data_IF_558800147050
#
_entry.id   IF_558800147050
#
_cell.length_a   1.000
_cell.length_b   1.000
_cell.length_c   1.000
_cell.angle_alpha   90.00
_cell.angle_beta   90.00
_cell.angle_gamma   90.00
#
_symmetry.space_group_name_H-M   'P 1'
#
loop_
_entity.id
_entity.type
_entity.pdbx_description
1 polymer ?
#
# COMPACT_ATOMS: atom_id res chain seq x y z
N UNK A 1 -55.71 40.74 22.06
CA UNK A 1 -55.23 40.62 20.18
C UNK A 1 -54.45 39.77 19.65
N UNK A 2 -55.41 38.48 18.65
CA UNK A 2 -54.66 38.27 17.72
C UNK A 2 -55.32 39.01 16.06
N UNK A 3 -53.68 39.16 15.59
CA UNK A 3 -53.63 38.97 14.01
C UNK A 3 -53.18 37.77 13.41
N UNK A 4 -53.73 36.92 13.22
CA UNK A 4 -53.82 37.22 11.14
C UNK A 4 -52.81 37.10 10.44
N UNK A 5 -52.69 36.07 10.25
CA UNK A 5 -51.81 35.66 8.39
C UNK A 5 -52.62 34.47 7.65
N UNK A 6 -52.91 34.94 6.43
CA UNK A 6 -53.92 34.34 5.23
C UNK A 6 -52.29 33.99 4.51
N UNK A 7 -52.84 32.42 4.15
CA UNK A 7 -51.82 31.97 2.98
C UNK A 7 -52.69 31.54 1.88
N UNK A 8 -52.70 31.83 0.63
CA UNK A 8 -53.59 31.77 -0.83
C UNK A 8 -53.04 30.33 -1.24
N UNK A 9 -53.77 29.39 -1.68
CA UNK A 9 -53.25 28.09 -2.74
C UNK A 9 -53.17 29.13 -4.21
N UNK A 10 -51.88 28.77 -4.87
CA UNK A 10 -51.72 28.58 -6.46
C UNK A 10 -50.83 27.61 -6.40
N UNK A 11 -51.14 26.14 -7.39
CA UNK A 11 -51.17 25.89 -8.80
C UNK A 11 -49.37 25.97 -9.79
N UNK A 12 -49.22 24.85 -10.39
CA UNK A 12 -48.68 25.21 -11.69
C UNK A 12 -47.06 23.99 -10.92
N UNK A 13 -46.43 23.79 -12.00
CA UNK A 13 -46.54 23.00 -13.44
C UNK A 13 -45.51 21.74 -13.44
N UNK A 14 -46.11 20.79 -14.52
CA UNK A 14 -45.06 20.61 -15.38
C UNK A 14 -44.66 19.09 -14.99
N UNK A 15 -45.48 18.26 -15.33
CA UNK A 15 -44.91 16.92 -15.69
C UNK A 15 -45.12 16.90 -17.56
N UNK A 16 -43.99 16.08 -18.12
CA UNK A 16 -43.80 15.73 -19.20
C UNK A 16 -42.66 15.17 -19.83
N UNK A 17 -42.94 13.73 -19.71
CA UNK A 17 -41.27 12.95 -20.35
C UNK A 17 -42.16 12.23 -21.54
N UNK A 18 -41.45 12.84 -22.81
CA UNK A 18 -42.01 12.19 -23.89
C UNK A 18 -41.28 10.96 -24.37
N UNK A 19 -41.87 9.82 -24.42
CA UNK A 19 -40.92 8.56 -24.80
C UNK A 19 -40.53 9.00 -26.41
N UNK A 20 -39.24 8.85 -27.01
CA UNK A 20 -39.21 8.70 -28.06
C UNK A 20 -39.06 7.52 -28.75
N UNK A 21 -40.19 7.09 -29.65
CA UNK A 21 -40.29 5.81 -30.34
C UNK A 21 -40.89 6.13 -31.56
N UNK A 22 -40.16 6.01 -32.78
CA UNK A 22 -41.23 5.35 -33.81
C UNK A 22 -41.45 6.82 -34.36
N UNK A 23 -41.04 7.44 -35.58
CA UNK A 23 -41.40 8.00 -37.09
C UNK A 23 -40.61 8.59 -37.61
N UNK A 24 -40.29 7.48 -39.01
CA UNK A 24 -39.53 7.78 -40.23
C UNK A 24 -38.95 6.44 -40.80
N UNK A 25 -40.15 5.78 -41.14
CA UNK A 25 -40.40 5.24 -42.88
C UNK A 25 -41.14 6.04 -43.54
N UNK A 26 -40.45 6.45 -44.27
CA UNK A 26 -41.26 6.61 -45.92
C UNK A 26 -40.02 6.98 -46.60
N UNK A 27 -39.54 6.75 -47.30
CA UNK A 27 -39.39 6.55 -49.07
C UNK A 27 -38.41 5.59 -49.83
N UNK A 28 -38.81 4.38 -49.94
CA UNK A 28 -37.89 3.23 -51.14
C UNK A 28 -38.26 4.30 -52.55
N UNK A 29 -37.24 3.90 -53.11
CA UNK A 29 -36.83 3.67 -55.26
C UNK A 29 -36.55 5.26 -54.95
N UNK A 30 -35.03 5.41 -55.68
CA UNK A 30 -34.23 5.05 -56.95
C UNK A 30 -33.14 5.27 -56.86
N UNK A 31 -32.77 3.65 -57.33
CA UNK A 31 -31.18 3.25 -57.77
C UNK A 31 -31.10 4.16 -58.94
N UNK A 32 -29.42 4.83 -59.11
CA UNK A 32 -28.62 3.78 -59.53
C UNK A 32 -27.41 3.72 -59.18
N UNK A 33 -26.39 2.54 -58.93
CA UNK A 33 -24.81 2.75 -59.15
C UNK A 33 -23.81 3.76 -58.64
N UNK A 34 -23.72 3.44 -57.19
CA UNK A 34 -22.59 4.13 -56.68
C UNK A 34 -21.42 2.95 -56.40
N UNK A 35 -20.40 3.56 -57.27
CA UNK A 35 -18.82 2.64 -57.31
C UNK A 35 -18.74 2.68 -55.48
N UNK A 36 -18.76 1.40 -54.90
CA UNK A 36 -17.98 1.62 -53.53
C UNK A 36 -16.33 2.03 -53.77
N UNK A 37 -16.05 2.86 -53.10
CA UNK A 37 -14.31 3.05 -52.67
C UNK A 37 -13.86 2.23 -52.04
N UNK A 38 -13.04 1.44 -52.96
CA UNK A 38 -12.50 0.28 -51.77
C UNK A 38 -11.39 1.38 -50.72
N UNK A 39 -11.83 1.77 -49.58
CA UNK A 39 -10.74 2.34 -48.88
C UNK A 39 -10.00 1.34 -48.28
N UNK A 40 -9.28 1.43 -48.42
CA UNK A 40 -7.74 0.50 -47.66
C UNK A 40 -7.77 0.72 -46.50
N UNK A 41 -8.53 -0.59 -46.00
CA UNK A 41 -8.97 -0.70 -44.45
C UNK A 41 -7.72 -1.69 -43.53
N UNK A 42 -6.68 -2.12 -44.42
CA UNK A 42 -5.82 -2.86 -43.81
C UNK A 42 -5.07 -2.39 -42.97
N UNK A 43 -4.58 -1.07 -43.13
CA UNK A 43 -3.25 -0.33 -42.63
C UNK A 43 -3.92 0.80 -41.58
N UNK A 44 -5.09 0.98 -41.70
CA UNK A 44 -6.01 1.93 -40.56
C UNK A 44 -6.30 1.10 -39.01
N UNK A 45 -6.83 -0.30 -39.77
CA UNK A 45 -7.11 -1.12 -38.54
C UNK A 45 -6.21 -1.90 -37.92
N UNK A 46 -4.61 -2.09 -38.37
CA UNK A 46 -3.99 -2.86 -37.78
C UNK A 46 -2.89 -1.30 -37.04
N UNK A 47 -2.89 0.29 -37.44
CA UNK A 47 -2.52 1.18 -36.84
C UNK A 47 -3.68 1.34 -35.37
N UNK A 48 -4.69 1.28 -35.38
CA UNK A 48 -5.23 1.41 -34.53
C UNK A 48 -5.44 -0.23 -33.54
N UNK A 49 -5.01 -0.96 -33.69
CA UNK A 49 -4.70 -2.57 -33.22
C UNK A 49 -3.25 -2.27 -32.47
N UNK A 50 -2.25 -1.85 -32.95
CA UNK A 50 -0.87 -1.49 -32.37
C UNK A 50 -1.00 -0.32 -31.33
N UNK A 51 -1.81 0.85 -31.57
CA UNK A 51 -1.80 2.13 -31.30
C UNK A 51 -2.52 1.21 -29.78
N UNK A 52 -3.76 0.31 -29.70
CA UNK A 52 -4.64 -0.13 -28.74
C UNK A 52 -3.72 -0.89 -27.84
N UNK A 53 -2.57 -1.44 -28.48
CA UNK A 53 -1.70 -2.78 -27.93
C UNK A 53 -0.40 -1.95 -27.21
N UNK A 54 -0.41 -1.11 -27.48
CA UNK A 54 1.19 0.22 -27.44
C UNK A 54 0.40 1.03 -25.58
N UNK A 55 -0.70 1.12 -25.74
CA UNK A 55 -1.30 1.73 -24.60
C UNK A 55 -1.55 0.46 -23.43
N UNK A 56 -1.44 -0.65 -23.85
CA UNK A 56 -1.82 -1.67 -22.41
C UNK A 56 -0.03 -2.30 -21.72
N UNK A 57 0.69 -1.18 -22.22
CA UNK A 57 2.16 -1.59 -21.58
C UNK A 57 2.89 -0.31 -20.60
N UNK A 58 2.17 0.87 -20.85
CA UNK A 58 2.32 2.07 -19.72
C UNK A 58 2.29 1.73 -18.40
N UNK A 59 2.03 0.96 -17.48
CA UNK A 59 2.38 0.81 -16.21
C UNK A 59 3.17 1.44 -16.02
N UNK A 60 3.32 2.36 -14.73
CA UNK A 60 4.75 2.93 -14.63
C UNK A 60 5.17 2.02 -13.34
N UNK A 61 5.73 1.15 -14.12
CA UNK A 61 7.23 0.51 -13.16
C UNK A 61 8.19 1.36 -12.53
N UNK A 62 7.22 1.96 -11.36
CA UNK A 62 8.21 2.22 -10.47
C UNK A 62 8.47 0.76 -9.64
N UNK A 63 9.43 0.10 -10.09
CA UNK A 63 10.10 -0.58 -9.52
C UNK A 63 11.38 -0.17 -8.49
N UNK A 64 10.60 0.04 -7.41
CA UNK A 64 11.49 0.07 -6.09
C UNK A 64 12.20 -0.56 -5.92
N UNK A 65 13.65 -0.29 -6.01
CA UNK A 65 14.93 -1.30 -6.12
C UNK A 65 14.82 -1.85 -5.07
N UNK A 66 13.84 -3.46 -5.27
CA UNK A 66 14.48 -4.34 -3.90
C UNK A 66 15.23 -4.80 -4.18
N UNK A 67 15.79 -4.56 -2.38
CA UNK A 67 17.16 -4.83 -2.28
C UNK A 67 17.38 -6.49 -2.25
N UNK A 68 18.64 -6.49 -3.00
CA UNK A 68 18.76 -8.08 -3.40
C UNK A 68 19.47 -8.43 -2.79
N UNK A 69 19.37 -9.80 -1.68
CA UNK A 69 20.22 -10.42 -1.32
C UNK A 69 21.70 -10.49 -1.80
N UNK A 70 22.57 -10.16 -0.79
CA UNK A 70 24.13 -10.63 -1.09
C UNK A 70 24.13 -11.85 -1.79
N UNK A 71 24.72 -12.03 -2.61
CA UNK A 71 25.44 -13.53 -3.34
C UNK A 71 26.17 -14.27 -2.32
N UNK A 72 25.91 -15.57 -2.61
CA UNK A 72 27.09 -16.66 -1.68
C UNK A 72 26.18 -17.18 -0.25
N UNK A 73 24.78 -17.31 -0.29
CA UNK A 73 24.60 -17.82 0.81
C UNK A 73 22.64 -17.65 0.51
N UNK A 74 22.27 -18.57 1.75
CA UNK A 74 20.74 -18.63 2.03
C UNK A 74 20.28 -17.04 1.53
N UNK A 75 19.10 -16.43 1.45
CA UNK A 75 19.17 -15.05 1.68
C UNK A 75 18.13 -14.77 2.87
N UNK A 76 18.27 -14.02 3.99
CA UNK A 76 17.54 -13.45 5.29
C UNK A 76 17.36 -12.02 5.34
N UNK A 77 16.62 -11.64 5.98
CA UNK A 77 16.12 -10.26 6.04
C UNK A 77 16.31 -10.03 7.91
N UNK A 78 16.63 -8.92 8.18
CA UNK A 78 16.99 -8.28 9.60
C UNK A 78 15.37 -8.01 9.66
N UNK A 79 14.78 -8.41 10.92
CA UNK A 79 13.36 -8.28 11.71
C UNK A 79 13.48 -7.57 12.92
N UNK A 80 14.59 -7.77 13.95
CA UNK A 80 14.83 -7.19 15.05
C UNK A 80 16.52 -6.51 15.17
N UNK A 81 16.12 -5.62 15.35
CA UNK A 81 17.33 -4.60 15.16
C UNK A 81 17.83 -4.87 16.58
N UNK A 82 17.62 -4.95 17.81
CA UNK A 82 18.17 -5.00 18.94
C UNK A 82 18.82 -6.33 18.87
N UNK A 83 18.34 -7.37 18.26
CA UNK A 83 19.52 -8.98 18.20
C UNK A 83 20.42 -8.69 17.18
N UNK A 84 20.12 -7.83 16.31
CA UNK A 84 20.88 -7.51 14.76
C UNK A 84 22.58 -6.67 14.93
N UNK A 85 23.01 -7.58 16.29
CA UNK A 85 24.43 -7.27 16.41
C UNK A 85 25.32 -8.14 16.14
N UNK A 86 26.28 -7.74 14.81
CA UNK A 86 26.88 -8.64 13.65
C UNK A 86 28.37 -8.73 14.49
N UNK A 87 28.58 -9.79 14.52
CA UNK A 87 30.10 -9.97 15.55
C UNK A 87 31.03 -10.83 14.95
N UNK A 88 32.13 -10.97 15.62
CA UNK A 88 33.22 -11.43 14.94
C UNK A 88 33.22 -12.90 15.35
N UNK A 89 32.72 -13.38 16.53
CA UNK A 89 32.65 -14.90 16.94
C UNK A 89 30.55 -15.24 17.14
N UNK A 90 30.64 -16.21 17.07
CA UNK A 90 29.33 -16.71 17.46
C UNK A 90 28.55 -16.91 19.31
N UNK A 91 29.18 -15.50 19.67
CA UNK A 91 29.23 -15.17 21.32
C UNK A 91 28.71 -14.08 21.67
N UNK A 92 27.85 -13.81 22.09
CA UNK A 92 27.02 -12.62 23.15
C UNK A 92 28.10 -11.59 23.48
N UNK A 93 29.39 -12.30 24.02
CA UNK A 93 30.22 -11.20 24.43
C UNK A 93 31.26 -10.75 22.94
N UNK A 94 31.32 -11.70 22.23
CA UNK A 94 32.18 -11.17 21.02
C UNK A 94 31.97 -9.92 20.71
N UNK A 95 33.50 -9.76 20.09
CA UNK A 95 33.42 -8.02 19.09
C UNK A 95 32.21 -7.64 18.33
N UNK A 96 31.57 -6.46 18.96
CA UNK A 96 30.55 -5.92 17.73
C UNK A 96 31.08 -5.19 16.50
N UNK A 97 31.08 -5.75 15.71
CA UNK A 97 31.81 -5.35 14.25
C UNK A 97 30.82 -3.81 13.84
N UNK A 98 29.44 -4.29 13.89
CA UNK A 98 28.31 -3.30 13.47
C UNK A 98 27.08 -3.69 13.70
N UNK A 99 26.17 -2.70 13.92
CA UNK A 99 24.36 -3.12 14.11
C UNK A 99 23.95 -2.95 12.79
N UNK A 100 22.76 -3.95 12.79
CA UNK A 100 22.25 -3.96 11.54
C UNK A 100 20.86 -3.67 11.55
N UNK A 101 20.41 -2.28 10.64
CA UNK A 101 19.11 -1.85 10.67
C UNK A 101 17.99 -3.00 9.75
N UNK A 102 16.52 -2.82 10.27
CA UNK A 102 15.82 -3.56 9.89
C UNK A 102 15.71 -3.22 8.74
N UNK A 103 15.02 -4.40 7.89
CA UNK A 103 14.50 -4.81 6.63
C UNK A 103 16.19 -5.32 5.13
N UNK A 104 16.93 -5.02 6.45
CA UNK A 104 18.28 -5.47 5.91
C UNK A 104 18.26 -6.56 5.41
N UNK A 105 18.85 -7.12 3.82
CA UNK A 105 19.03 -8.14 3.39
C UNK A 105 20.43 -8.86 3.82
N UNK A 106 20.67 -10.01 4.21
CA UNK A 106 21.91 -10.77 4.51
C UNK A 106 22.22 -12.19 3.53
N UNK A 107 22.92 -12.71 3.79
CA UNK A 107 22.85 -13.57 3.24
C UNK A 107 23.74 -14.51 3.91
N UNK A 108 22.87 -15.88 4.39
CA UNK A 108 23.33 -16.81 5.53
C UNK A 108 24.07 -18.16 4.94
N UNK A 109 25.13 -17.96 4.98
CA UNK A 109 26.62 -19.16 4.70
C UNK A 109 27.13 -19.96 5.91
N UNK A 110 26.26 -19.87 7.55
CA UNK A 110 26.50 -20.87 8.04
C UNK A 110 25.61 -20.46 9.40
N UNK A 111 26.22 -21.76 10.30
CA UNK A 111 25.49 -21.62 11.14
C UNK A 111 26.54 -22.28 12.89
N UNK A 112 26.30 -22.16 14.04
CA UNK A 112 26.99 -22.65 15.22
C UNK A 112 25.75 -21.85 16.07
N UNK A 113 25.66 -23.09 17.08
CA UNK A 113 25.18 -23.23 18.13
C UNK A 113 26.58 -22.40 19.58
N UNK A 114 25.99 -21.52 20.62
CA UNK A 114 26.65 -20.94 21.53
C UNK A 114 26.27 -22.07 22.63
N UNK A 115 27.46 -21.68 23.08
CA UNK A 115 27.15 -22.38 24.61
C UNK A 115 26.28 -22.11 25.94
N UNK A 116 25.34 -20.77 25.44
CA UNK A 116 24.57 -20.14 26.14
C UNK A 116 23.53 -20.49 25.72
N UNK A 117 23.05 -21.53 24.41
CA UNK A 117 22.03 -22.13 23.94
C UNK A 117 21.66 -21.54 22.63
N UNK A 118 21.96 -20.40 22.35
CA UNK A 118 21.89 -19.13 21.26
C UNK A 118 22.42 -19.48 20.10
N UNK A 119 21.73 -19.70 18.95
CA UNK A 119 21.89 -20.00 17.40
C UNK A 119 22.52 -18.52 16.98
N UNK A 120 23.92 -18.74 16.55
CA UNK A 120 24.14 -17.86 15.56
C UNK A 120 24.46 -18.30 14.36
N UNK A 121 23.78 -17.22 13.06
CA UNK A 121 24.37 -17.13 11.74
C UNK A 121 25.77 -17.19 11.33
N UNK A 122 26.24 -17.20 10.55
CA UNK A 122 27.58 -16.50 9.57
C UNK A 122 26.75 -16.14 8.25
N UNK A 123 26.51 -14.87 8.78
CA UNK A 123 26.06 -13.88 7.64
C UNK A 123 26.93 -12.83 6.79
N UNK A 124 26.72 -13.12 5.50
CA UNK A 124 27.49 -11.84 4.58
C UNK A 124 26.20 -10.61 4.48
N UNK A 125 27.17 -9.84 4.93
CA UNK A 125 26.26 -8.18 4.78
C UNK A 125 26.37 -7.34 3.58
N UNK A 126 27.79 -7.53 3.07
CA UNK A 126 28.56 -7.16 1.71
C UNK A 126 29.30 -8.17 1.07
N UNK A 127 30.37 -7.96 0.30
CA UNK A 127 31.23 -8.95 -0.20
C UNK A 127 32.91 -8.78 0.82
N UNK A 128 33.01 -7.71 1.69
CA UNK A 128 33.66 -7.31 2.34
C UNK A 128 33.59 -7.42 4.00
N UNK A 129 32.17 -7.58 4.12
CA UNK A 129 31.55 -7.61 5.27
C UNK A 129 30.62 -8.71 5.86
N UNK A 130 31.09 -9.74 6.50
CA UNK A 130 30.51 -10.88 6.83
C UNK A 130 30.83 -10.56 8.63
N UNK A 131 30.19 -11.76 9.17
CA UNK A 131 30.35 -12.26 10.73
C UNK A 131 29.27 -13.00 11.32
N UNK A 132 29.29 -12.97 12.72
CA UNK A 132 27.95 -13.75 13.18
C UNK A 132 26.75 -13.27 14.05
N UNK A 133 25.79 -12.96 13.57
CA UNK A 133 24.38 -12.64 14.18
C UNK A 133 23.70 -14.09 15.02
N UNK A 134 22.62 -13.34 16.09
CA UNK A 134 21.90 -14.07 16.22
C UNK A 134 20.90 -14.30 15.49
N UNK A 135 20.21 -16.06 15.38
CA UNK A 135 19.60 -16.29 14.52
C UNK A 135 17.96 -15.55 14.61
N UNK A 136 17.99 -15.48 15.54
CA UNK A 136 15.92 -14.48 15.63
C UNK A 136 16.34 -13.41 15.63
N UNK A 137 17.30 -12.84 14.81
CA UNK A 137 17.24 -11.48 14.73
C UNK A 137 16.77 -11.08 12.99
N UNK A 138 17.21 -12.26 12.29
CA UNK A 138 16.36 -13.04 11.24
C UNK A 138 15.52 -13.59 10.42
N UNK A 139 14.85 -12.95 9.69
CA UNK A 139 14.33 -14.30 9.18
C UNK A 139 14.44 -14.82 7.39
N UNK A 140 14.13 -16.21 7.11
CA UNK A 140 14.43 -16.51 6.29
C UNK A 140 13.37 -17.28 5.03
N UNK A 141 13.13 -16.89 4.15
CA UNK A 141 11.94 -17.26 3.17
C UNK A 141 12.15 -18.60 3.00
N UNK A 142 13.01 -19.17 3.08
CA UNK A 142 13.41 -20.98 2.73
C UNK A 142 13.08 -21.70 3.98
N UNK A 143 13.32 -21.40 4.95
CA UNK A 143 12.89 -22.18 6.28
C UNK A 143 11.40 -21.95 7.11
N UNK A 144 10.87 -23.47 6.85
CA UNK A 144 9.74 -23.65 7.44
C UNK A 144 9.53 -22.63 9.25
N UNK A 145 8.53 -21.55 9.70
CA UNK A 145 8.84 -21.84 11.13
C UNK A 145 8.93 -20.21 10.34
N UNK A 146 9.84 -19.30 9.70
CA UNK A 146 9.95 -18.29 9.76
C UNK A 146 8.91 -17.13 9.74
N UNK A 147 7.86 -17.66 8.73
CA UNK A 147 7.00 -16.66 8.80
C UNK A 147 5.59 -16.50 10.22
N UNK A 148 5.60 -17.87 10.66
CA UNK A 148 5.11 -17.81 11.49
C UNK A 148 5.75 -17.07 13.14
N UNK A 149 6.83 -17.54 12.80
CA UNK A 149 7.54 -16.60 13.91
C UNK A 149 7.92 -14.89 13.77
N UNK A 150 7.60 -14.60 12.61
CA UNK A 150 7.42 -12.99 11.92
C UNK A 150 6.22 -12.87 12.51
N UNK A 151 5.17 -13.23 12.33
CA UNK A 151 3.66 -12.73 12.78
C UNK A 151 3.48 -12.32 13.92
N UNK A 152 4.10 -13.77 14.84
CA UNK A 152 4.59 -13.46 16.39
C UNK A 152 5.09 -12.42 16.46
N UNK A 153 6.15 -12.25 16.08
CA UNK A 153 6.72 -10.65 16.90
C UNK A 153 5.60 -9.24 15.93
N UNK A 154 5.27 -9.57 14.55
CA UNK A 154 4.29 -8.34 14.24
C UNK A 154 3.03 -7.98 15.52
N UNK A 155 2.78 -9.38 15.64
CA UNK A 155 1.65 -8.82 16.97
C UNK A 155 2.16 -8.40 18.02
N UNK A 156 3.04 -8.75 18.25
CA UNK A 156 3.79 -8.17 19.45
C UNK A 156 4.68 -6.70 19.41
N UNK A 157 4.48 -6.45 18.69
CA UNK A 157 5.29 -4.84 18.12
C UNK A 157 3.84 -4.18 17.85
N UNK A 158 4.32 -2.61 17.94
CA UNK A 158 3.66 -1.71 18.21
C UNK A 158 4.13 -0.46 17.09
N UNK A 159 2.92 0.41 16.72
CA UNK A 159 3.12 1.56 15.79
C UNK A 159 4.23 1.20 14.52
N UNK A 160 5.02 2.20 14.46
CA UNK A 160 5.85 2.35 13.29
C UNK A 160 6.51 0.93 13.23
N UNK A 161 7.17 0.18 14.09
CA UNK A 161 7.73 -1.21 13.99
C UNK A 161 6.89 -2.41 14.23
N UNK A 162 5.71 -1.91 13.94
CA UNK A 162 4.42 -3.03 13.38
C UNK A 162 4.37 -3.05 11.89
N UNK A 163 4.27 -1.56 11.59
CA UNK A 163 4.20 -1.35 10.30
C UNK A 163 5.49 -2.14 9.62
N UNK A 164 6.54 -1.62 9.85
CA UNK A 164 7.89 -2.28 9.47
C UNK A 164 8.09 -3.33 8.92
N UNK A 165 7.67 -4.08 9.99
CA UNK A 165 7.77 -5.73 10.14
C UNK A 165 6.58 -6.37 9.17
N UNK A 166 5.42 -5.94 8.99
CA UNK A 166 4.35 -6.20 8.76
C UNK A 166 4.95 -6.08 7.17
N UNK A 167 5.67 -5.02 6.40
CA UNK A 167 6.33 -4.69 5.34
C UNK A 167 7.04 -5.75 4.98
N UNK A 168 8.35 -6.25 5.42
CA UNK A 168 9.28 -6.92 5.90
C UNK A 168 8.52 -8.42 5.32
N UNK A 169 7.75 -8.79 6.33
CA UNK A 169 6.90 -10.22 6.19
C UNK A 169 5.89 -9.89 4.50
N UNK A 170 5.67 -9.07 3.89
CA UNK A 170 4.73 -9.31 2.82
C UNK A 170 5.73 -9.27 1.35
N UNK A 171 7.21 -8.67 1.97
CA UNK A 171 7.80 -8.81 0.65
C UNK A 171 8.87 -9.78 0.82
N UNK A 172 8.77 -10.77 1.80
CA UNK A 172 9.81 -11.99 2.42
C UNK A 172 8.83 -13.06 2.12
N UNK A 173 7.73 -13.33 2.20
CA UNK A 173 7.17 -14.35 1.96
C UNK A 173 5.48 -14.01 1.49
N UNK A 174 5.63 -14.06 0.21
CA UNK A 174 4.77 -13.91 -0.80
C UNK A 174 3.92 -14.55 -1.09
N UNK A 175 4.07 -16.10 -0.44
CA UNK A 175 3.12 -17.17 -0.75
C UNK A 175 2.74 -17.49 0.76
N UNK A 176 3.10 -17.08 1.59
CA UNK A 176 2.43 -17.84 2.94
C UNK A 176 0.88 -17.50 3.08
N UNK A 177 0.24 -18.69 3.54
CA UNK A 177 -0.81 -18.44 3.83
C UNK A 177 -1.54 -17.53 5.07
N UNK A 178 -0.45 -16.54 5.73
CA UNK A 178 -0.59 -15.92 6.84
C UNK A 178 -0.63 -14.39 6.06
N UNK A 179 -0.53 -14.96 4.92
CA UNK A 179 -0.66 -12.83 4.10
C UNK A 179 -1.81 -12.56 4.68
N UNK A 180 -3.22 -12.83 4.27
CA UNK A 180 -4.13 -11.91 5.14
C UNK A 180 -4.06 -11.30 5.94
N UNK A 181 -3.86 -12.21 6.90
CA UNK A 181 -3.73 -11.69 8.28
C UNK A 181 -2.55 -10.44 8.41
N UNK A 182 -1.30 -10.94 7.55
CA UNK A 182 -0.23 -9.66 8.07
C UNK A 182 -1.24 -8.26 7.08
N UNK A 183 -1.72 -8.55 5.90
CA UNK A 183 -2.35 -7.39 5.12
C UNK A 183 -3.35 -6.69 6.17
N UNK A 184 -3.92 -7.28 7.02
CA UNK A 184 -5.09 -6.89 7.47
C UNK A 184 -4.19 -5.89 9.20
N UNK A 185 -3.43 -6.23 9.77
CA UNK A 185 -2.59 -6.26 10.34
C UNK A 185 -1.75 -4.78 10.04
N UNK A 186 -1.74 -4.79 8.60
CA UNK A 186 -0.52 -3.73 7.87
C UNK A 186 -1.91 -2.60 7.47
N UNK A 187 -2.93 -2.77 7.30
CA UNK A 187 -3.78 -1.53 7.00
C UNK A 187 -4.38 -1.29 8.30
N UNK A 188 -4.62 -1.94 9.09
CA UNK A 188 -5.12 -1.54 10.55
C UNK A 188 -4.14 -0.67 11.49
N UNK A 189 -3.05 -0.68 11.18
CA UNK A 189 -1.92 -0.37 12.07
C UNK A 189 -1.29 1.05 11.14
N UNK A 190 -1.59 0.85 9.52
CA UNK A 190 -2.01 2.22 9.01
C UNK A 190 -2.61 3.39 9.53
N UNK A 191 -4.05 2.96 9.75
CA UNK A 191 -5.13 3.37 9.76
C UNK A 191 -5.27 4.82 11.46
N UNK A 192 -4.30 3.44 12.01
CA UNK A 192 -4.28 4.09 13.70
C UNK A 192 -3.11 5.05 13.44
N UNK A 193 -1.60 4.97 12.27
CA UNK A 193 -0.92 5.83 12.50
C UNK A 193 -1.53 6.75 12.09
N UNK A 194 -2.51 6.94 10.96
CA UNK A 194 -2.98 8.24 10.17
C UNK A 194 -3.61 9.34 11.43
N UNK A 195 -4.49 8.40 12.40
CA UNK A 195 -4.47 9.19 13.44
C UNK A 195 -3.79 10.02 14.42
N UNK A 196 -2.42 9.13 14.91
CA UNK A 196 -1.77 9.97 15.45
C UNK A 196 -0.74 10.78 14.50
N UNK A 197 -0.59 10.95 13.65
CA UNK A 197 -0.31 11.63 12.16
C UNK A 197 -0.92 13.03 12.18
N UNK A 198 -2.16 12.82 12.30
CA UNK A 198 -2.65 14.04 12.21
C UNK A 198 -3.02 15.04 13.62
N UNK A 199 -2.97 14.33 14.57
CA UNK A 199 -2.26 14.73 16.05
C UNK A 199 -1.26 15.96 15.89
N UNK A 200 -0.18 14.97 15.48
CA UNK A 200 1.24 15.53 15.20
C UNK A 200 1.48 16.69 14.16
N UNK A 201 0.14 16.52 12.54
CA UNK A 201 0.48 17.31 11.80
C UNK A 201 -0.41 18.95 12.78
N UNK A 202 -1.46 18.06 13.03
CA UNK A 202 -2.21 20.07 13.75
C UNK A 202 -1.35 20.23 14.82
N UNK A 203 -0.71 19.70 15.72
CA UNK A 203 0.26 20.60 16.73
C UNK A 203 1.46 21.07 16.40
N UNK A 204 1.95 20.79 14.92
CA UNK A 204 3.16 21.90 14.42
C UNK A 204 2.61 22.41 13.45
N UNK A 205 2.21 22.18 12.82
CA UNK A 205 1.13 23.25 11.43
C UNK A 205 0.53 24.14 11.94
N UNK A 206 1.04 25.58 12.55
CA UNK A 206 0.55 26.66 13.09
C UNK A 206 -0.82 27.40 11.74
N UNK A 207 -2.08 27.45 12.05
CA UNK A 207 -2.60 27.99 10.82
C UNK A 207 -2.60 29.31 10.38
N UNK A 208 -2.18 30.34 11.26
CA UNK A 208 -1.91 31.43 10.91
C UNK A 208 -0.55 31.48 10.07
N UNK A 209 0.82 30.90 10.12
CA UNK A 209 1.69 31.00 9.19
C UNK A 209 1.14 29.83 8.07
N UNK A 210 0.34 28.77 7.71
CA UNK A 210 -0.37 28.62 7.29
C UNK A 210 -0.77 29.78 6.35
N UNK A 211 -1.72 30.38 6.81
CA UNK A 211 -2.84 31.63 6.01
C UNK A 211 -1.73 32.34 5.33
N UNK A 212 -0.71 32.93 6.09
CA UNK A 212 0.62 33.72 5.58
C UNK A 212 0.81 33.09 4.37
N UNK A 213 1.37 32.01 4.31
CA UNK A 213 2.29 31.53 3.34
C UNK A 213 1.64 31.56 2.00
N UNK A 214 0.15 31.63 1.88
CA UNK A 214 -0.97 31.75 1.28
C UNK A 214 -0.88 30.35 0.16
N UNK A 215 -0.41 29.48 0.56
CA UNK A 215 -0.89 27.49 -0.52
C UNK A 215 -1.75 27.10 0.31
N UNK A 216 -2.64 26.22 -0.10
CA UNK A 216 -3.65 25.21 0.13
C UNK A 216 -3.29 24.95 1.50
N UNK A 217 -3.90 24.54 2.73
CA UNK A 217 -4.22 24.08 3.50
C UNK A 217 -3.44 22.65 3.44
N UNK A 218 -4.72 21.96 2.84
CA UNK A 218 -3.95 20.43 2.39
C UNK A 218 -2.34 20.29 1.83
N UNK A 219 -1.74 21.12 1.12
CA UNK A 219 -0.86 21.40 0.73
C UNK A 219 0.68 20.92 2.27
N UNK A 220 0.31 21.81 3.04
CA UNK A 220 1.19 21.88 4.44
C UNK A 220 1.10 20.23 4.99
N UNK A 221 -0.17 19.87 5.26
CA UNK A 221 -0.52 18.51 5.30
C UNK A 221 -0.11 17.29 4.45
N UNK A 222 0.59 17.26 3.27
CA UNK A 222 0.54 16.25 2.38
C UNK A 222 1.94 16.41 2.25
N UNK A 223 2.94 17.69 3.20
CA UNK A 223 4.36 17.84 2.52
C UNK A 223 4.74 17.50 4.36
N UNK A 224 4.16 17.03 5.14
CA UNK A 224 4.80 16.63 6.72
C UNK A 224 5.30 16.13 6.43
N UNK A 225 6.51 16.07 7.15
CA UNK A 225 7.08 15.10 7.55
C UNK A 225 7.26 14.13 7.88
N UNK A 226 6.40 13.76 8.80
CA UNK A 226 6.22 12.57 9.73
C UNK A 226 5.70 11.33 8.70
N UNK A 227 4.85 11.90 7.63
CA UNK A 227 4.95 10.86 6.44
C UNK A 227 5.92 10.08 6.01
N UNK A 228 6.75 10.13 5.50
CA UNK A 228 8.25 9.81 4.75
C UNK A 228 8.43 8.29 5.08
N UNK A 229 8.42 8.36 6.60
CA UNK A 229 8.80 6.96 7.65
C UNK A 229 7.90 6.11 6.85
N UNK A 230 6.89 6.26 6.78
CA UNK A 230 5.69 5.78 6.41
C UNK A 230 5.38 4.89 5.16
N UNK A 231 5.78 6.26 4.18
CA UNK A 231 5.66 6.09 2.79
C UNK A 231 6.89 5.53 2.13
N UNK A 232 8.19 5.10 2.81
CA UNK A 232 9.02 4.40 2.42
C UNK A 232 8.65 2.90 2.82
N UNK A 233 7.89 2.53 3.88
CA UNK A 233 7.45 1.12 4.20
C UNK A 233 6.38 1.15 2.91
N UNK A 234 5.83 1.86 2.09
CA UNK A 234 4.68 1.81 1.04
C UNK A 234 3.44 1.92 1.53
N UNK A 235 3.50 2.61 2.89
CA UNK A 235 1.74 3.22 3.25
C UNK A 235 1.92 4.92 2.29
N UNK A 236 0.48 4.89 2.06
CA UNK A 236 0.00 5.90 1.17
C UNK A 236 -1.15 6.22 2.15
N UNK A 237 -0.79 8.27 3.11
CA UNK A 237 -2.55 8.32 3.24
C UNK A 237 -2.65 9.43 2.69
N UNK A 238 -3.55 9.39 2.34
CA UNK A 238 -4.65 10.39 1.98
C UNK A 238 -5.02 11.11 2.86
N UNK A 239 -5.46 12.59 2.64
CA UNK A 239 -5.78 13.65 3.32
C UNK A 239 -7.43 14.69 3.01
N UNK A 240 -7.82 14.11 4.04
CA UNK A 240 -9.41 14.59 3.82
C UNK A 240 -9.45 15.86 4.24
N UNK A 241 -9.99 16.58 3.55
CA UNK A 241 -10.23 18.51 3.36
C UNK A 241 -11.09 18.97 4.50
N UNK A 242 -11.73 18.18 4.67
CA UNK A 242 -13.24 18.28 5.57
C UNK A 242 -12.96 17.91 6.63
N UNK A 243 -12.73 16.88 7.30
CA UNK A 243 -12.34 16.59 8.72
C UNK A 243 -11.00 17.06 9.19
N UNK A 244 -10.38 17.36 8.16
CA UNK A 244 -8.42 18.06 8.19
C UNK A 244 -7.55 16.81 8.78
N UNK A 245 -8.03 15.55 8.35
CA UNK A 245 -7.39 14.49 9.04
C UNK A 245 -6.62 13.36 7.90
N UNK A 246 -5.33 12.77 7.94
CA UNK A 246 -5.08 11.38 7.39
C UNK A 246 -5.53 10.65 7.53
N UNK A 247 -5.92 9.97 6.24
CA UNK A 247 -6.55 8.48 6.69
C UNK A 247 -5.20 7.31 5.81
N UNK A 248 -5.48 6.31 5.68
CA UNK A 248 -5.06 5.02 5.17
C UNK A 248 -5.70 4.97 3.85
N UNK A 249 -5.09 5.01 2.53
CA UNK A 249 -5.22 4.74 1.08
C UNK A 249 -5.79 3.32 1.40
N UNK A 250 -6.02 2.30 2.17
CA UNK A 250 -6.84 1.08 1.98
C UNK A 250 -5.96 0.42 0.71
N UNK A 251 -5.22 -0.22 0.51
CA UNK A 251 -4.11 -0.42 -0.46
C UNK A 251 -4.31 -2.05 0.31
N UNK A 252 -3.84 -2.43 1.44
CA UNK A 252 -3.45 -3.60 1.88
C UNK A 252 -5.16 -4.68 1.85
N UNK A 253 -5.64 -3.46 2.73
CA UNK A 253 -7.32 -4.52 2.47
C UNK A 253 -7.93 -4.35 1.03
N UNK A 254 -8.23 -3.89 -0.35
CA UNK A 254 -8.10 -3.61 -1.02
C UNK A 254 -7.62 -5.01 -1.53
N UNK A 255 -6.12 -5.37 -1.21
CA UNK A 255 -5.35 -6.50 -1.58
C UNK A 255 -6.33 -7.85 -1.10
N UNK A 256 -6.43 -7.65 -0.02
CA UNK A 256 -7.25 -8.55 0.84
C UNK A 256 -8.62 -8.64 -0.14
N UNK A 257 -9.08 -8.37 -0.18
CA UNK A 257 -10.68 -8.48 -1.20
C UNK A 257 -10.32 -8.93 -2.40
N UNK A 258 -9.12 -8.12 -3.03
CA UNK A 258 -9.00 -8.84 -4.06
C UNK A 258 -8.69 -10.10 -4.84
N UNK A 259 -7.35 -10.39 -3.32
CA UNK A 259 -6.94 -11.91 -3.30
C UNK A 259 -6.93 -13.39 -3.02
N UNK A 260 -7.65 -12.59 -2.13
CA UNK A 260 -8.34 -13.17 -0.60
C UNK A 260 -9.85 -13.14 -0.56
N UNK A 261 -10.78 -13.66 -1.43
CA UNK A 261 -12.02 -12.76 -1.32
C UNK A 261 -12.58 -13.72 -0.49
N UNK A 262 -12.34 -15.10 -0.17
CA UNK A 262 -12.77 -16.27 1.05
C UNK A 262 -12.07 -15.96 2.40
N UNK A 263 -10.91 -15.36 2.18
CA UNK A 263 -10.66 -15.49 4.08
C UNK A 263 -11.49 -14.77 5.17
N UNK A 264 -11.22 -14.99 5.96
CA UNK A 264 -12.13 -14.48 7.43
C UNK A 264 -11.93 -12.54 7.63
N UNK A 265 -10.23 -12.44 7.09
CA UNK A 265 -9.91 -11.01 6.92
C UNK A 265 -10.01 -10.51 5.68
N UNK A 266 -10.90 -11.07 4.69
CA UNK A 266 -11.28 -10.44 3.56
C UNK A 266 -12.80 -9.81 3.78
N UNK A 267 -13.74 -10.37 5.27
CA UNK A 267 -14.95 -9.64 5.59
C UNK A 267 -14.78 -8.06 6.55
N UNK A 268 -13.85 -8.18 7.26
CA UNK A 268 -13.06 -7.07 8.18
C UNK A 268 -12.30 -6.12 6.96
N UNK A 269 -12.03 -6.71 5.96
CA UNK A 269 -11.11 -5.21 5.23
C UNK A 269 -12.85 -4.71 4.36
N UNK A 270 -13.65 -5.90 4.08
CA UNK A 270 -14.45 -4.81 3.15
C UNK A 270 -15.42 -3.50 4.20
N UNK A 271 -15.40 -4.38 5.43
CA UNK A 271 -15.76 -3.56 6.74
C UNK A 271 -14.88 -2.13 6.99
N UNK A 272 -13.79 -2.43 6.10
CA UNK A 272 -12.65 -0.46 6.82
C UNK A 272 -12.86 -0.23 5.19
N UNK A 273 -13.02 -0.59 3.94
CA UNK A 273 -13.54 -0.43 2.74
C UNK A 273 -14.43 0.78 2.82
N UNK A 274 -15.68 -0.05 3.35
CA UNK A 274 -16.60 1.02 3.69
C UNK A 274 -16.72 2.15 3.83
N UNK A 275 -16.34 1.90 5.68
CA UNK A 275 -16.31 3.22 6.59
C UNK A 275 -15.21 4.11 5.67
N UNK A 276 -13.86 3.87 5.03
CA UNK A 276 -13.13 4.38 4.45
C UNK A 276 -13.60 5.69 3.14
N UNK A 277 -14.17 4.92 2.57
CA UNK A 277 -14.88 5.41 1.48
C UNK A 277 -16.00 6.18 1.83
N UNK A 278 -16.95 6.09 3.17
CA UNK A 278 -17.83 7.37 3.63
C UNK A 278 -17.17 8.14 4.13
N UNK A 279 -15.74 7.97 5.30
CA UNK A 279 -14.70 9.21 5.17
C UNK A 279 -14.11 10.30 4.04
N UNK A 280 -14.16 9.70 2.65
CA UNK A 280 -13.33 10.25 1.79
C UNK A 280 -14.63 11.07 1.02
N UNK A 281 -15.45 10.81 1.16
CA UNK A 281 -17.06 11.93 0.73
C UNK A 281 -17.12 13.29 1.61
#
# INVERSE_FOLDING_TARGET
>A
MPQAHFVVHVSGLFRQFISAASLFQTLARNSPAARVPRLTGGRVATALLLLGLSLIVSAPAQARKKHRPPAGGRAAVVVDERLAALRDAPELSANLLQRLGRGRFVAVTGERGSRDGVTFYRVAVTRRTAGWLQSDAVVRPSRAGDDERLLRLIRGSEEFDRVSRARIFLDAFPRSPLRPAVLLLFGDTSEEAAAKLTREAQRRLDAREMEAGGAPQASYFLNFNGLDRYRRQGVVFVFDRATKQFHYDGAGWREIVRRYPQSSEAAEARKRLAGATAAAR
#
